data_IF_224504906501
#
_entry.id   IF_224504906501
#
_cell.length_a   1.000
_cell.length_b   1.000
_cell.length_c   1.000
_cell.angle_alpha   90.00
_cell.angle_beta   90.00
_cell.angle_gamma   90.00
#
_symmetry.space_group_name_H-M   'P 1'
#
loop_
_entity.id
_entity.type
_entity.pdbx_description
1 polymer ?
#
# COMPACT_ATOMS: atom_id res chain seq x y z
N UNK A 1 4.54 1.64 25.35
CA UNK A 1 4.49 0.11 24.54
C UNK A 1 4.30 0.04 23.00
N UNK A 2 5.20 0.62 22.64
CA UNK A 2 4.92 0.53 21.20
C UNK A 2 6.01 -1.12 20.39
N UNK A 3 6.88 -1.70 21.03
CA UNK A 3 7.84 -2.46 20.50
C UNK A 3 6.53 -4.45 20.52
N UNK A 4 6.11 -4.01 21.21
CA UNK A 4 5.15 -5.47 21.21
C UNK A 4 4.79 -5.80 19.91
N UNK A 5 3.96 -4.68 19.21
CA UNK A 5 2.99 -4.79 17.92
C UNK A 5 3.29 -5.22 17.10
N UNK A 6 4.59 -4.20 16.94
CA UNK A 6 5.59 -4.76 15.42
C UNK A 6 6.00 -6.98 15.05
N UNK A 7 5.96 -7.26 15.86
CA UNK A 7 6.61 -8.73 16.17
C UNK A 7 5.12 -9.77 15.53
N UNK A 8 4.00 -8.82 15.65
CA UNK A 8 2.74 -9.99 15.54
C UNK A 8 1.88 -9.67 14.36
N UNK A 9 2.44 -9.04 13.12
CA UNK A 9 2.28 -8.16 11.99
C UNK A 9 3.19 -9.46 11.30
N UNK A 10 2.31 -10.84 10.40
CA UNK A 10 3.20 -11.60 9.70
C UNK A 10 3.35 -11.60 8.66
N UNK A 11 2.60 -10.30 7.72
CA UNK A 11 2.71 -10.32 6.26
C UNK A 11 2.24 -8.74 6.30
N UNK A 12 2.65 -8.29 5.01
CA UNK A 12 2.81 -6.94 4.96
C UNK A 12 1.57 -6.32 4.99
N UNK A 13 0.40 -7.38 4.79
CA UNK A 13 -0.98 -6.92 4.38
C UNK A 13 -1.83 -6.32 6.17
N UNK A 14 -1.36 -7.09 7.00
CA UNK A 14 -1.79 -7.20 8.11
C UNK A 14 -0.75 -5.88 9.18
N UNK A 15 0.00 -5.45 8.08
CA UNK A 15 1.18 -4.30 9.08
C UNK A 15 0.70 -3.23 8.38
N UNK A 16 -0.27 -3.03 7.00
CA UNK A 16 -0.93 -2.04 6.40
C UNK A 16 -2.09 -1.44 7.49
N UNK A 17 -3.05 -2.87 7.10
CA UNK A 17 -4.05 -2.85 7.87
C UNK A 17 -4.26 -1.74 9.66
N UNK A 18 -3.51 -2.94 10.39
CA UNK A 18 -3.13 -2.62 11.92
C UNK A 18 -2.48 -1.44 12.44
N UNK A 19 -1.28 -1.17 11.63
CA UNK A 19 -0.39 0.06 12.13
C UNK A 19 -0.60 1.18 11.67
N UNK A 20 -1.37 1.12 10.36
CA UNK A 20 -1.19 2.85 9.50
C UNK A 20 -2.69 2.83 9.36
N UNK A 21 -3.81 1.64 9.59
CA UNK A 21 -5.43 1.84 9.15
C UNK A 21 -5.72 2.16 8.12
N UNK A 22 -4.91 1.39 6.89
CA UNK A 22 -5.26 2.10 5.44
C UNK A 22 -6.40 0.58 5.55
N UNK A 23 -7.24 1.48 4.06
CA UNK A 23 -8.84 0.62 3.65
C UNK A 23 -7.78 -0.64 3.45
N UNK A 24 -8.63 -1.84 3.04
CA UNK A 24 -8.51 -3.31 2.38
C UNK A 24 -8.31 -2.63 0.67
N UNK A 25 -8.28 -1.90 -0.26
CA UNK A 25 -8.27 -1.50 -1.64
C UNK A 25 -7.32 -0.70 -1.90
N UNK A 26 -6.78 0.40 -0.82
CA UNK A 26 -5.66 1.55 -0.57
C UNK A 26 -4.26 0.13 -0.43
N UNK A 27 -5.07 -1.04 0.76
CA UNK A 27 -3.57 -2.01 0.80
C UNK A 27 -3.18 -2.90 -0.67
N UNK A 28 -4.46 -3.54 -1.08
CA UNK A 28 -4.09 -3.83 -2.67
C UNK A 28 -3.31 -2.95 -3.86
N UNK A 29 -3.59 -1.80 -3.49
CA UNK A 29 -3.10 -1.52 -4.60
C UNK A 29 -1.74 -1.32 -3.93
N UNK A 30 -1.29 -1.24 -2.96
CA UNK A 30 0.04 -0.91 -2.03
C UNK A 30 0.93 -2.18 -2.46
N UNK A 31 0.22 -3.52 -2.57
CA UNK A 31 0.79 -4.41 -2.69
C UNK A 31 0.51 -5.04 -4.45
N UNK A 32 0.13 -4.27 -5.06
CA UNK A 32 0.15 -4.76 -6.24
C UNK A 32 1.74 -3.61 -6.95
N UNK A 33 2.02 -2.28 -6.15
CA UNK A 33 2.87 -1.68 -6.97
C UNK A 33 4.41 -2.51 -6.52
N UNK A 34 3.97 -2.84 -5.22
CA UNK A 34 5.33 -3.79 -4.79
C UNK A 34 5.46 -5.06 -5.32
N UNK A 35 4.98 -5.57 -6.69
CA UNK A 35 5.31 -6.96 -6.90
C UNK A 35 6.24 -6.86 -7.96
N UNK A 36 7.24 -7.69 -8.29
CA UNK A 36 8.07 -7.62 -8.96
C UNK A 36 7.96 -7.29 -10.93
N UNK A 37 6.79 -7.88 -11.17
CA UNK A 37 5.91 -7.60 -11.99
C UNK A 37 5.93 -6.21 -12.55
N UNK A 38 6.72 -5.65 -13.72
CA UNK A 38 6.23 -4.11 -14.17
C UNK A 38 5.11 -3.98 -14.79
N UNK A 39 4.12 -5.01 -15.16
CA UNK A 39 2.89 -4.57 -15.52
C UNK A 39 2.38 -4.35 -14.66
N UNK A 40 1.95 -4.97 -13.53
CA UNK A 40 1.41 -5.02 -12.31
C UNK A 40 1.66 -3.49 -11.51
N UNK A 41 2.82 -3.47 -11.50
CA UNK A 41 3.31 -2.24 -10.93
C UNK A 41 2.44 -0.93 -11.94
N UNK A 42 2.65 -0.95 -13.14
CA UNK A 42 2.15 0.12 -13.62
C UNK A 42 1.08 0.40 -13.68
N UNK A 43 -0.19 -0.97 -13.69
CA UNK A 43 -1.50 -0.65 -13.37
C UNK A 43 -2.28 -0.32 -11.85
N UNK A 44 -1.56 -0.79 -11.32
CA UNK A 44 -1.58 -0.16 -9.45
C UNK A 44 -1.02 1.43 -9.33
N UNK A 45 -0.55 2.07 -10.17
CA UNK A 45 0.40 3.05 -10.07
C UNK A 45 -0.82 4.01 -10.80
N UNK A 46 -1.56 3.44 -11.95
CA UNK A 46 -2.40 4.27 -12.55
C UNK A 46 -3.85 4.43 -11.86
N UNK A 47 -4.27 3.50 -10.65
CA UNK A 47 -5.05 3.46 -9.91
C UNK A 47 -5.06 4.13 -8.41
N UNK A 48 -4.05 4.14 -8.21
CA UNK A 48 -3.57 5.20 -7.48
C UNK A 48 -3.56 6.69 -7.82
N UNK A 49 -2.71 7.40 -8.80
CA UNK A 49 -3.24 8.47 -9.62
C UNK A 49 -4.67 8.90 -9.73
N UNK A 50 -5.55 7.90 -10.60
CA UNK A 50 -6.45 8.16 -10.73
C UNK A 50 -7.35 9.08 -9.57
N UNK A 51 -7.15 8.06 -7.91
CA UNK A 51 -7.64 8.47 -6.72
C UNK A 51 -7.38 9.64 -6.67
N UNK A 52 -6.09 10.18 -6.88
CA UNK A 52 -5.27 11.87 -6.32
C UNK A 52 -4.69 11.23 -4.88
N UNK A 53 -4.62 9.87 -4.64
CA UNK A 53 -3.74 9.59 -3.85
C UNK A 53 -2.45 9.75 -3.69
N UNK A 54 -1.24 10.03 -5.01
CA UNK A 54 -0.28 10.02 -4.95
C UNK A 54 0.28 11.43 -4.95
N UNK A 55 -0.67 12.92 -4.94
CA UNK A 55 -0.94 13.80 -4.68
C UNK A 55 -0.81 14.41 -6.08
N UNK A 56 -0.72 15.83 -6.30
CA UNK A 56 -0.52 16.45 -7.42
C UNK A 56 0.85 16.32 -7.93
N UNK A 57 1.65 15.47 -9.51
CA UNK A 57 2.61 15.61 -9.97
C UNK A 57 2.78 17.32 -10.15
N UNK A 58 3.38 18.16 -9.07
CA UNK A 58 3.93 19.26 -9.64
C UNK A 58 4.89 18.75 -11.23
N UNK A 59 4.14 19.72 -12.27
CA UNK A 59 4.83 19.98 -13.48
C UNK A 59 6.03 20.67 -13.27
#
# INVERSE_FOLDING_TARGET
MIAINRLSCFNLKERFSFLYKFDDQLIECLLEILQIDPHKRWEAKQILDDKGWLGETDD
#
